data_IF_488617781287
#
_entry.id   IF_488617781287
#
_cell.length_a   1.000
_cell.length_b   1.000
_cell.length_c   1.000
_cell.angle_alpha   90.00
_cell.angle_beta   90.00
_cell.angle_gamma   90.00
#
_symmetry.space_group_name_H-M   'P 1'
#
loop_
_entity.id
_entity.type
_entity.pdbx_description
1 polymer ?
#
# COMPACT_ATOMS: atom_id res chain seq x y z
N UNK A 1 12.72 44.95 57.06
CA UNK A 1 13.89 44.86 56.16
C UNK A 1 13.90 43.25 55.69
N UNK A 2 13.34 43.14 54.37
CA UNK A 2 13.83 41.18 54.18
C UNK A 2 13.21 40.54 53.98
N UNK A 3 12.21 40.22 53.93
CA UNK A 3 11.37 39.53 53.48
C UNK A 3 11.94 38.32 52.61
N UNK A 4 12.94 36.76 52.91
CA UNK A 4 13.20 36.47 51.71
C UNK A 4 12.24 34.87 51.63
N UNK A 5 11.22 35.12 50.37
CA UNK A 5 10.78 34.14 50.43
C UNK A 5 11.17 32.93 48.96
N UNK A 6 11.70 31.44 49.72
CA UNK A 6 11.72 31.04 48.41
C UNK A 6 10.82 30.05 48.59
N UNK A 7 10.46 30.62 47.21
CA UNK A 7 9.55 29.90 46.31
C UNK A 7 10.31 28.89 45.20
N UNK A 8 9.66 27.47 46.24
CA UNK A 8 9.85 25.79 45.29
C UNK A 8 9.95 26.23 44.07
N UNK A 9 11.00 25.04 43.04
CA UNK A 9 11.00 25.09 41.68
C UNK A 9 9.78 23.60 41.54
N UNK A 10 8.26 23.98 41.08
CA UNK A 10 7.85 22.88 40.67
C UNK A 10 6.38 23.41 40.10
N UNK A 11 6.63 23.63 38.98
CA UNK A 11 6.08 23.56 37.72
C UNK A 11 6.47 23.61 36.42
N UNK A 12 7.05 22.56 35.53
CA UNK A 12 7.42 22.19 34.40
C UNK A 12 7.31 20.95 34.37
N UNK A 13 6.03 20.82 34.57
CA UNK A 13 5.40 18.97 34.01
C UNK A 13 5.28 19.89 32.25
N UNK A 14 6.44 19.42 31.67
CA UNK A 14 6.71 19.66 30.36
C UNK A 14 7.22 18.35 29.81
N UNK A 15 6.30 18.02 29.33
CA UNK A 15 6.54 16.31 28.41
C UNK A 15 7.72 16.73 27.61
N UNK A 16 8.79 16.34 27.88
CA UNK A 16 10.15 16.58 26.80
C UNK A 16 9.97 15.28 25.25
N UNK A 17 9.06 14.66 24.97
CA UNK A 17 8.78 14.32 24.29
C UNK A 17 7.03 14.37 23.62
N UNK A 18 6.45 15.45 23.89
CA UNK A 18 5.03 16.21 23.68
C UNK A 18 5.29 16.64 22.44
N UNK A 19 5.24 16.02 21.34
CA UNK A 19 4.88 16.58 19.95
C UNK A 19 4.01 17.79 20.17
N UNK A 20 4.43 19.09 19.74
CA UNK A 20 4.12 20.34 19.89
C UNK A 20 3.50 20.10 18.81
N UNK A 21 2.09 19.96 19.08
CA UNK A 21 1.13 19.87 17.85
C UNK A 21 1.58 21.65 17.04
N UNK A 22 1.94 21.56 15.98
CA UNK A 22 2.37 22.81 15.28
C UNK A 22 1.09 23.99 15.50
N UNK A 23 1.14 25.42 15.80
CA UNK A 23 0.40 26.07 16.34
C UNK A 23 -0.46 26.28 14.53
N UNK A 24 0.21 25.82 13.48
CA UNK A 24 -0.79 25.70 12.33
C UNK A 24 -1.65 24.27 12.18
N UNK A 25 -1.58 23.34 12.90
CA UNK A 25 -2.19 22.45 12.46
C UNK A 25 -3.95 23.05 13.53
N UNK A 26 -3.53 23.68 14.66
CA UNK A 26 -4.50 23.85 15.51
C UNK A 26 -5.53 25.07 14.55
N UNK A 27 -4.74 25.91 13.75
CA UNK A 27 -5.07 27.20 13.17
C UNK A 27 -6.25 26.40 11.81
N UNK A 28 -5.53 25.11 11.44
CA UNK A 28 -6.23 24.88 10.11
C UNK A 28 -7.48 23.62 10.38
N UNK A 29 -7.73 22.95 11.91
CA UNK A 29 -8.33 22.48 12.44
C UNK A 29 -9.79 23.48 12.85
N UNK A 30 -9.42 24.58 13.28
CA UNK A 30 -10.00 25.48 14.11
C UNK A 30 -11.18 26.38 12.61
N UNK A 31 -10.24 26.47 11.37
CA UNK A 31 -10.54 26.98 9.86
C UNK A 31 -11.54 26.07 9.42
N UNK A 32 -11.20 24.33 9.52
CA UNK A 32 -11.69 23.44 9.03
C UNK A 32 -13.30 23.16 9.57
N UNK A 33 -13.49 23.58 10.98
CA UNK A 33 -14.92 23.20 11.75
C UNK A 33 -15.64 24.21 11.51
N UNK A 34 -15.10 25.61 10.81
CA UNK A 34 -16.08 26.19 10.09
C UNK A 34 -16.00 26.22 8.74
N UNK A 35 -16.06 25.42 7.98
CA UNK A 35 -16.07 25.41 6.74
C UNK A 35 -15.21 25.44 5.97
N UNK A 36 -14.25 25.27 5.98
CA UNK A 36 -12.56 25.61 5.16
C UNK A 36 -12.06 24.12 4.41
N UNK A 37 -12.19 23.86 3.77
CA UNK A 37 -11.18 22.82 3.41
C UNK A 37 -10.06 22.95 2.81
N UNK A 38 -9.31 22.25 3.14
CA UNK A 38 -7.37 22.48 3.12
C UNK A 38 -7.60 21.91 1.70
N UNK A 39 -7.27 22.56 0.90
CA UNK A 39 -6.91 22.15 -0.68
C UNK A 39 -5.20 21.40 -1.08
N UNK A 40 -5.69 20.14 -1.24
CA UNK A 40 -4.86 19.33 -1.54
C UNK A 40 -3.29 19.84 -2.51
N UNK A 41 -2.24 19.41 -2.64
CA UNK A 41 -0.92 19.74 -3.29
C UNK A 41 -1.23 18.85 -4.70
N UNK A 42 -2.25 19.44 -5.42
CA UNK A 42 -2.20 18.64 -7.05
C UNK A 42 -1.24 19.67 -8.27
N UNK A 43 -1.09 19.62 -8.94
CA UNK A 43 -0.67 20.11 -10.14
C UNK A 43 -1.82 21.61 -10.56
N UNK A 44 -2.68 20.87 -10.68
CA UNK A 44 -3.75 21.60 -11.61
C UNK A 44 -5.01 22.02 -10.14
N UNK A 45 -4.61 22.15 -8.59
CA UNK A 45 -5.03 22.73 -7.85
C UNK A 45 -4.57 24.25 -7.51
N UNK A 46 -3.29 24.15 -7.46
CA UNK A 46 -2.34 25.51 -7.44
C UNK A 46 -2.98 26.88 -7.81
N UNK A 47 -3.94 27.08 -8.73
CA UNK A 47 -4.28 28.06 -9.21
C UNK A 47 -5.48 28.36 -8.96
N UNK A 48 -6.01 27.39 -8.21
CA UNK A 48 -7.77 27.61 -7.42
C UNK A 48 -7.59 28.79 -7.01
N UNK A 49 -6.84 28.79 -5.56
CA UNK A 49 -6.80 30.61 -5.05
C UNK A 49 -6.47 31.49 -6.28
N UNK A 50 -6.22 31.70 -6.97
CA UNK A 50 -5.90 32.88 -7.68
C UNK A 50 -7.69 33.03 -8.24
N UNK A 51 -8.18 32.63 -8.36
CA UNK A 51 -9.56 32.47 -9.43
C UNK A 51 -10.73 32.34 -8.48
N UNK A 52 -10.39 32.09 -6.83
CA UNK A 52 -11.37 31.49 -5.96
C UNK A 52 -11.73 32.75 -5.73
N UNK A 53 -12.95 33.35 -5.13
CA UNK A 53 -13.61 34.66 -4.20
C UNK A 53 -12.63 34.88 -2.79
N UNK A 54 -12.10 36.03 -2.85
CA UNK A 54 -10.88 36.90 -2.04
C UNK A 54 -11.45 36.63 -0.68
N UNK A 55 -12.89 36.85 -0.14
CA UNK A 55 -13.30 36.18 0.58
C UNK A 55 -13.97 34.92 1.13
N UNK A 56 -13.73 33.63 0.47
CA UNK A 56 -13.57 32.38 0.41
C UNK A 56 -12.29 31.84 0.36
N UNK A 57 -11.79 32.39 0.62
CA UNK A 57 -9.95 31.99 0.26
C UNK A 57 -9.07 32.36 1.63
N UNK A 58 -8.41 31.31 2.12
CA UNK A 58 -7.44 31.91 3.21
C UNK A 58 -6.27 31.16 3.09
N UNK A 59 -4.92 30.89 4.06
CA UNK A 59 -3.76 30.38 3.71
C UNK A 59 -3.66 30.35 5.08
N UNK A 60 -2.61 29.55 5.71
CA UNK A 60 -1.94 28.93 6.78
C UNK A 60 -0.41 28.79 6.70
N UNK A 61 0.83 29.44 7.08
CA UNK A 61 1.95 29.31 7.53
C UNK A 61 1.87 27.14 7.25
N UNK A 62 2.65 26.66 6.14
CA UNK A 62 2.72 25.53 6.11
C UNK A 62 4.13 25.34 7.07
N UNK A 63 4.41 24.36 7.80
CA UNK A 63 5.53 23.78 8.12
C UNK A 63 6.05 22.34 7.54
N UNK A 64 5.68 22.05 5.72
CA UNK A 64 6.77 21.30 5.10
C UNK A 64 7.53 22.51 3.89
N UNK A 65 8.71 22.63 4.52
CA UNK A 65 10.01 23.18 3.84
C UNK A 65 10.13 22.14 2.35
N UNK A 66 9.80 23.14 1.81
CA UNK A 66 10.47 23.04 0.44
C UNK A 66 10.51 22.30 -0.99
N UNK A 67 10.13 20.89 -0.84
CA UNK A 67 10.99 19.96 -1.40
C UNK A 67 10.05 18.66 -1.97
N UNK A 68 8.76 19.38 -2.31
CA UNK A 68 7.95 18.17 -3.04
C UNK A 68 7.72 18.65 -4.73
N UNK A 69 7.79 19.87 -4.93
CA UNK A 69 7.78 20.02 -6.71
C UNK A 69 8.75 21.42 -6.96
N UNK A 70 9.42 21.53 -7.91
CA UNK A 70 10.12 22.82 -8.20
C UNK A 70 9.02 24.01 -7.92
N UNK A 71 8.84 24.46 -7.56
CA UNK A 71 8.89 25.96 -7.27
C UNK A 71 9.09 27.18 -8.73
N UNK A 72 9.78 26.85 -9.46
CA UNK A 72 10.23 27.37 -10.35
C UNK A 72 8.76 27.07 -11.56
N UNK A 73 8.01 26.27 -11.71
CA UNK A 73 6.67 25.82 -12.64
C UNK A 73 5.52 26.90 -11.62
N UNK A 74 5.04 26.91 -10.33
CA UNK A 74 4.10 27.30 -10.02
C UNK A 74 4.10 29.30 -10.32
N UNK A 75 5.30 30.02 -10.20
CA UNK A 75 4.73 31.26 -10.67
C UNK A 75 5.08 31.09 -12.45
N UNK A 76 5.29 30.40 -13.12
CA UNK A 76 4.80 30.64 -14.70
C UNK A 76 3.99 30.15 -14.86
N UNK A 77 3.05 29.24 -14.05
CA UNK A 77 1.72 28.75 -14.65
C UNK A 77 0.54 30.27 -13.94
N UNK A 78 1.24 30.71 -12.45
CA UNK A 78 0.25 31.75 -12.07
C UNK A 78 0.17 32.97 -13.47
N UNK A 79 1.48 33.46 -13.62
CA UNK A 79 1.80 33.88 -14.89
C UNK A 79 0.69 33.91 -15.74
N UNK A 80 0.81 32.81 -16.68
CA UNK A 80 0.20 32.51 -17.76
C UNK A 80 -1.65 32.24 -17.80
N UNK A 81 -1.82 32.15 -15.97
CA UNK A 81 -3.45 32.36 -16.06
C UNK A 81 -3.60 34.08 -15.47
N UNK A 82 -2.72 34.77 -15.46
CA UNK A 82 -3.01 36.13 -15.28
C UNK A 82 -3.35 36.46 -13.80
N UNK A 83 -2.62 35.33 -12.71
CA UNK A 83 -2.31 35.91 -11.53
C UNK A 83 -1.24 35.74 -10.82
N UNK A 84 -1.85 36.45 -9.84
CA UNK A 84 -0.14 36.14 -8.60
C UNK A 84 0.12 34.83 -8.34
N UNK A 85 1.53 34.57 -8.01
CA UNK A 85 1.89 33.23 -7.58
C UNK A 85 1.07 33.17 -6.19
N UNK A 86 0.90 31.49 -5.94
CA UNK A 86 0.91 31.56 -4.12
C UNK A 86 1.83 31.42 -3.27
N UNK A 87 1.95 32.31 -2.71
CA UNK A 87 3.33 32.19 -1.82
C UNK A 87 3.92 31.31 -1.38
N UNK A 88 4.67 31.27 -0.99
CA UNK A 88 5.72 29.91 -0.55
C UNK A 88 5.41 29.40 0.75
N UNK A 89 5.22 28.54 1.03
CA UNK A 89 5.20 27.98 2.47
C UNK A 89 4.11 27.94 2.83
N UNK A 90 2.96 27.95 2.45
CA UNK A 90 1.20 28.63 2.33
C UNK A 90 0.59 27.23 2.08
N UNK A 91 -0.45 26.65 3.02
CA UNK A 91 -1.34 25.70 2.90
C UNK A 91 -2.55 26.68 2.75
N UNK A 92 -3.41 26.44 1.36
CA UNK A 92 -4.61 27.46 1.02
C UNK A 92 -5.54 26.55 1.68
N UNK A 93 -6.63 27.15 2.03
CA UNK A 93 -7.87 26.68 2.77
C UNK A 93 -8.94 27.26 1.85
N UNK A 94 -9.74 26.68 0.76
CA UNK A 94 -11.07 27.32 0.41
C UNK A 94 -12.32 27.48 0.97
N UNK A 95 -13.05 27.89 0.77
CA UNK A 95 -14.79 27.72 1.29
C UNK A 95 -15.87 27.75 0.31
N UNK A 96 -16.13 27.08 -0.33
CA UNK A 96 -17.51 26.92 -1.22
C UNK A 96 -18.53 27.90 -1.66
N UNK A 97 -18.29 28.98 -2.22
CA UNK A 97 -19.60 29.35 -2.89
C UNK A 97 -20.70 29.12 -2.78
N UNK A 98 -21.32 28.07 -2.71
CA UNK A 98 -22.73 27.60 -2.94
C UNK A 98 -22.92 26.94 -0.96
N UNK A 99 -23.76 26.87 -0.55
CA UNK A 99 -24.00 26.37 1.31
C UNK A 99 -23.90 24.90 0.93
N UNK A 100 -24.82 24.32 -0.37
CA UNK A 100 -24.83 22.86 -0.68
C UNK A 100 -24.44 22.13 -1.34
N UNK A 101 -22.80 22.76 -1.73
CA UNK A 101 -21.85 22.33 -2.86
C UNK A 101 -20.45 22.23 -2.12
N UNK A 102 -19.91 21.25 -2.11
CA UNK A 102 -18.80 21.58 -1.44
C UNK A 102 -17.45 21.99 -1.82
N UNK A 103 -16.71 22.54 -1.59
CA UNK A 103 -15.23 22.42 -2.23
C UNK A 103 -14.93 21.27 -3.31
N UNK A 104 -14.47 20.18 -2.98
CA UNK A 104 -14.47 19.38 -3.90
C UNK A 104 -15.46 19.47 -5.25
N UNK A 105 -16.98 19.07 -4.85
CA UNK A 105 -17.67 19.30 -5.90
C UNK A 105 -18.02 20.63 -6.91
N UNK A 106 -17.31 21.77 -5.83
CA UNK A 106 -17.17 22.83 -7.13
C UNK A 106 -15.75 22.95 -7.68
N UNK A 107 -15.02 21.91 -7.22
CA UNK A 107 -13.60 21.78 -8.14
C UNK A 107 -13.89 20.85 -9.71
N UNK A 108 -14.70 19.80 -9.17
CA UNK A 108 -14.93 18.79 -10.30
C UNK A 108 -16.27 19.50 -11.30
N UNK A 109 -17.05 19.82 -10.38
CA UNK A 109 -17.86 20.92 -11.65
C UNK A 109 -17.00 21.79 -12.50
N UNK A 110 -15.72 22.71 -12.23
CA UNK A 110 -14.59 23.35 -12.56
C UNK A 110 -13.85 22.48 -13.75
N UNK A 111 -13.77 20.87 -13.18
CA UNK A 111 -13.06 20.23 -14.20
C UNK A 111 -14.33 19.49 -15.70
N UNK A 112 -15.22 19.24 -15.17
CA UNK A 112 -16.34 19.23 -16.29
C UNK A 112 -16.56 20.19 -17.00
N UNK A 113 -16.03 21.30 -16.60
CA UNK A 113 -16.26 22.46 -18.12
C UNK A 113 -15.07 22.28 -18.82
N UNK A 114 -13.82 21.64 -18.28
CA UNK A 114 -12.91 21.40 -19.42
C UNK A 114 -13.06 21.02 -20.84
N UNK A 115 -12.66 20.58 -21.94
CA UNK A 115 -13.19 20.22 -23.08
C UNK A 115 -12.37 19.12 -22.78
N UNK A 116 -12.33 17.54 -23.34
CA UNK A 116 -11.77 16.33 -23.35
C UNK A 116 -10.68 16.44 -23.81
N UNK A 117 -10.04 17.49 -24.71
CA UNK A 117 -8.91 17.47 -25.79
C UNK A 117 -7.88 17.97 -25.01
N UNK A 118 -7.47 18.14 -23.58
CA UNK A 118 -6.26 18.79 -22.73
C UNK A 118 -5.22 17.71 -23.11
N UNK A 119 -4.52 19.09 -23.61
CA UNK A 119 -2.85 19.08 -23.65
C UNK A 119 -2.25 20.02 -22.63
N UNK A 120 -1.08 20.16 -22.49
CA UNK A 120 0.00 20.54 -22.04
C UNK A 120 -0.59 22.15 -21.61
N UNK A 121 -1.73 22.72 -22.06
CA UNK A 121 -2.52 24.41 -21.77
C UNK A 121 -3.20 24.28 -20.98
N UNK A 122 -3.45 23.08 -20.02
CA UNK A 122 -4.32 22.59 -19.16
C UNK A 122 -4.90 24.19 -17.93
N UNK A 123 -3.58 25.36 -17.76
CA UNK A 123 -3.75 26.01 -17.06
C UNK A 123 -4.44 27.19 -17.03
N UNK A 124 -4.53 27.93 -17.96
CA UNK A 124 -5.15 28.81 -18.44
C UNK A 124 -6.82 28.65 -18.70
N UNK A 125 -6.60 27.17 -18.93
CA UNK A 125 -8.10 26.25 -19.55
C UNK A 125 -9.07 26.52 -18.04
N UNK A 126 -8.20 25.95 -17.37
CA UNK A 126 -8.52 25.65 -15.65
C UNK A 126 -9.05 27.51 -15.52
N UNK A 127 -8.48 28.27 -15.00
CA UNK A 127 -8.89 29.49 -14.71
C UNK A 127 -9.53 30.20 -15.30
N UNK A 128 -10.07 30.24 -16.91
CA UNK A 128 -11.06 30.13 -17.06
C UNK A 128 -12.67 30.17 -17.11
N UNK A 129 -12.36 28.18 -16.91
CA UNK A 129 -13.20 27.13 -16.30
C UNK A 129 -14.11 27.88 -15.25
N UNK A 130 -13.01 27.61 -13.87
CA UNK A 130 -13.60 28.33 -12.74
C UNK A 130 -13.68 29.70 -12.73
N UNK A 131 -13.02 30.55 -13.09
CA UNK A 131 -13.93 31.95 -13.27
C UNK A 131 -14.88 31.82 -14.28
N UNK A 132 -15.73 31.01 -14.54
CA UNK A 132 -17.43 30.46 -15.48
C UNK A 132 -17.94 29.85 -14.15
N UNK A 133 -17.60 29.08 -13.93
CA UNK A 133 -18.13 28.30 -12.80
C UNK A 133 -18.49 29.10 -11.34
N UNK A 134 -17.63 29.79 -10.73
CA UNK A 134 -17.45 30.58 -9.55
C UNK A 134 -18.41 31.78 -9.94
N UNK A 135 -18.90 31.95 -11.18
CA UNK A 135 -20.12 33.18 -11.48
C UNK A 135 -21.39 32.21 -11.18
N UNK A 136 -21.42 30.94 -11.57
CA UNK A 136 -23.31 30.37 -11.33
C UNK A 136 -23.48 31.02 -9.93
N UNK A 137 -25.27 30.92 -10.06
CA UNK A 137 -25.75 30.81 -8.87
C UNK A 137 -25.60 29.08 -8.66
N UNK A 138 -25.74 28.84 -7.10
CA UNK A 138 -26.44 27.50 -6.55
C UNK A 138 -27.03 26.58 -7.70
N UNK A 139 -28.29 27.32 -7.43
CA UNK A 139 -29.59 26.30 -8.51
C UNK A 139 -28.50 26.00 -9.76
N UNK A 140 -27.64 26.75 -10.31
CA UNK A 140 -27.43 26.63 -11.39
C UNK A 140 -26.08 25.54 -11.46
N UNK A 141 -25.40 25.71 -10.46
CA UNK A 141 -24.48 24.75 -9.46
C UNK A 141 -24.94 23.39 -9.65
N UNK A 142 -25.94 23.02 -8.65
CA UNK A 142 -26.77 21.82 -8.51
C UNK A 142 -27.42 21.25 -9.57
N UNK A 143 -27.79 22.16 -10.41
CA UNK A 143 -28.60 21.47 -11.38
C UNK A 143 -27.34 20.85 -12.50
N UNK A 144 -26.20 21.26 -12.77
CA UNK A 144 -24.84 20.41 -13.25
C UNK A 144 -24.44 18.96 -12.93
N UNK A 145 -24.72 19.21 -11.30
CA UNK A 145 -24.45 17.90 -10.94
C UNK A 145 -25.48 16.72 -11.13
N UNK A 146 -24.46 15.63 -11.55
CA UNK A 146 -25.39 14.09 -11.96
C UNK A 146 -27.29 14.20 -11.22
N UNK A 147 -28.02 14.06 -11.43
CA UNK A 147 -28.72 13.87 -11.17
C UNK A 147 -29.44 13.23 -9.57
N UNK A 148 -28.54 11.77 -9.71
CA UNK A 148 -28.52 11.15 -8.69
C UNK A 148 -27.92 11.92 -7.92
N UNK A 149 -26.61 12.21 -7.89
CA UNK A 149 -25.66 12.69 -6.64
C UNK A 149 -26.73 13.92 -6.00
N UNK A 150 -27.26 15.11 -7.37
CA UNK A 150 -27.84 15.99 -6.52
C UNK A 150 -29.16 15.46 -5.30
N UNK A 151 -29.73 14.29 -6.15
CA UNK A 151 -30.49 13.83 -4.43
C UNK A 151 -30.09 13.37 -3.35
N UNK A 152 -29.16 12.87 -3.59
CA UNK A 152 -28.28 12.90 -2.23
C UNK A 152 -27.98 14.02 -1.88
N UNK A 153 -27.29 14.61 -2.41
CA UNK A 153 -27.04 16.15 -1.89
C UNK A 153 -27.86 16.69 -0.95
N UNK A 154 -29.18 16.76 -1.56
CA UNK A 154 -30.67 17.07 -1.05
C UNK A 154 -30.97 16.49 0.16
N UNK A 155 -30.88 14.93 0.30
CA UNK A 155 -31.09 14.22 1.38
C UNK A 155 -30.25 14.64 3.09
N UNK A 156 -29.05 14.71 2.18
CA UNK A 156 -27.92 14.49 3.35
C UNK A 156 -28.13 16.17 3.76
N UNK A 157 -28.15 16.98 3.04
CA UNK A 157 -28.29 18.54 3.50
C UNK A 157 -30.02 18.74 4.45
N UNK A 158 -31.37 18.12 3.85
CA UNK A 158 -32.60 17.90 4.76
C UNK A 158 -31.80 17.36 6.29
N UNK A 159 -31.24 16.18 5.90
CA UNK A 159 -30.88 15.78 7.29
C UNK A 159 -30.39 16.22 8.58
N UNK A 160 -29.63 17.27 8.07
CA UNK A 160 -28.38 18.40 7.68
C UNK A 160 -29.37 19.89 8.72
N UNK A 161 -30.13 20.12 8.09
CA UNK A 161 -31.15 20.61 8.44
C UNK A 161 -31.79 20.70 9.55
N UNK A 162 -32.43 19.70 9.93
CA UNK A 162 -32.74 18.90 10.96
C UNK A 162 -31.75 18.62 12.08
N UNK A 163 -30.46 18.78 11.86
CA UNK A 163 -29.64 18.84 12.60
C UNK A 163 -28.11 19.59 12.73
N UNK A 164 -28.23 20.78 13.32
CA UNK A 164 -28.00 21.61 13.66
C UNK A 164 -26.50 20.98 14.54
N UNK A 165 -26.53 19.29 15.04
CA UNK A 165 -25.81 18.87 15.83
C UNK A 165 -25.16 17.12 15.23
N UNK A 166 -25.63 17.17 13.92
CA UNK A 166 -25.28 15.54 13.61
C UNK A 166 -23.92 15.27 13.99
N UNK A 167 -22.98 16.09 13.81
CA UNK A 167 -21.54 15.93 14.33
C UNK A 167 -20.72 15.02 13.51
N UNK A 168 -21.72 14.98 12.52
CA UNK A 168 -20.60 14.75 10.90
C UNK A 168 -20.01 15.08 10.18
N UNK A 169 -18.60 15.17 9.85
CA UNK A 169 -17.59 15.98 9.41
C UNK A 169 -18.11 15.40 7.88
N UNK A 170 -18.40 17.13 7.36
CA UNK A 170 -18.22 16.84 5.96
C UNK A 170 -17.69 16.37 4.80
N UNK A 171 -16.60 15.73 5.05
CA UNK A 171 -15.78 15.08 4.22
C UNK A 171 -16.25 14.02 4.28
N UNK A 172 -16.56 13.38 5.19
CA UNK A 172 -18.13 12.31 5.53
C UNK A 172 -18.94 11.83 4.60
N UNK A 173 -19.52 13.14 4.44
CA UNK A 173 -20.86 13.06 4.26
C UNK A 173 -20.32 13.25 2.48
N UNK A 174 -19.46 13.99 1.82
CA UNK A 174 -18.94 14.11 0.80
C UNK A 174 -18.98 12.48 -0.02
N UNK A 175 -17.84 12.17 1.16
CA UNK A 175 -17.55 10.45 -0.01
C UNK A 175 -18.71 9.98 0.42
N UNK A 176 -19.44 9.48 1.70
CA UNK A 176 -20.32 9.21 1.37
C UNK A 176 -21.65 9.03 -0.02
N UNK A 177 -21.36 10.49 -0.27
CA UNK A 177 -22.15 10.96 -1.61
C UNK A 177 -21.51 10.38 -2.84
N UNK A 178 -20.44 10.24 -3.12
CA UNK A 178 -19.76 9.70 -4.03
C UNK A 178 -19.83 8.64 -3.94
N UNK A 179 -19.71 7.68 -2.83
CA UNK A 179 -20.14 6.16 -2.81
C UNK A 179 -21.66 5.76 -3.14
N UNK A 180 -22.28 6.83 -3.28
CA UNK A 180 -23.97 6.89 -3.44
C UNK A 180 -24.84 6.41 -2.16
N UNK A 181 -24.11 6.60 -1.60
CA UNK A 181 -24.96 6.58 0.07
C UNK A 181 -26.48 7.57 0.31
N UNK A 182 -27.23 6.84 0.55
CA UNK A 182 -28.57 7.90 1.12
C UNK A 182 -28.13 7.77 2.70
N UNK A 183 -29.24 9.10 3.25
CA UNK A 183 -28.90 9.21 4.96
C UNK A 183 -29.15 7.81 5.36
N UNK A 184 -30.22 7.61 4.82
CA UNK A 184 -31.34 6.13 5.79
C UNK A 184 -30.60 4.78 5.46
N UNK A 185 -29.53 4.59 4.35
CA UNK A 185 -28.70 3.38 4.63
C UNK A 185 -27.68 3.22 5.23
N UNK A 186 -27.09 4.69 6.04
CA UNK A 186 -25.74 4.91 6.79
C UNK A 186 -27.21 4.47 8.08
N UNK A 187 -27.97 5.17 8.38
CA UNK A 187 -28.81 4.85 9.50
C UNK A 187 -29.17 3.25 9.74
N UNK A 188 -29.22 2.64 8.75
CA UNK A 188 -29.83 1.25 8.44
C UNK A 188 -28.40 0.54 9.37
N UNK A 189 -27.10 0.96 8.14
CA UNK A 189 -26.21 0.06 8.93
C UNK A 189 -25.85 0.72 10.31
N UNK A 190 -25.84 2.01 10.64
CA UNK A 190 -25.56 2.07 12.36
C UNK A 190 -26.47 1.25 13.10
N UNK A 191 -27.99 1.11 12.63
CA UNK A 191 -28.27 0.55 13.44
C UNK A 191 -27.80 -1.20 13.61
N UNK A 192 -27.87 -1.69 12.26
CA UNK A 192 -27.67 -2.90 12.23
C UNK A 192 -26.04 -3.73 12.70
N UNK A 193 -24.89 -2.55 12.71
CA UNK A 193 -23.43 -2.74 13.07
C UNK A 193 -22.69 -1.68 14.15
N UNK A 194 -23.80 -0.68 14.58
CA UNK A 194 -23.12 0.26 15.48
C UNK A 194 -21.90 0.73 14.52
N UNK A 195 -21.51 0.50 13.36
CA UNK A 195 -20.76 1.93 12.89
C UNK A 195 -21.23 3.37 12.61
N UNK A 196 -20.37 4.10 12.29
CA UNK A 196 -20.48 5.40 11.89
C UNK A 196 -20.28 6.06 10.82
N UNK A 197 -21.03 6.88 10.36
CA UNK A 197 -21.09 7.32 9.12
C UNK A 197 -19.30 7.49 8.39
N UNK A 198 -18.68 7.53 8.82
CA UNK A 198 -17.15 7.19 8.96
C UNK A 198 -16.56 6.18 8.71
N UNK A 199 -16.71 5.49 8.97
CA UNK A 199 -16.33 3.94 9.36
C UNK A 199 -17.01 3.25 8.04
N UNK A 200 -18.52 3.90 7.66
CA UNK A 200 -19.37 3.35 6.68
C UNK A 200 -18.54 3.84 5.40
N UNK A 201 -18.45 5.03 5.10
CA UNK A 201 -17.69 5.62 4.13
C UNK A 201 -16.23 4.69 3.96
N UNK A 202 -15.27 4.71 4.53
CA UNK A 202 -13.91 3.83 4.76
C UNK A 202 -13.97 2.42 4.54
N UNK A 203 -15.22 1.70 4.85
CA UNK A 203 -15.29 0.09 4.04
C UNK A 203 -15.98 0.28 3.28
N UNK A 204 -16.50 1.17 2.60
CA UNK A 204 -17.61 1.27 1.09
C UNK A 204 -16.10 1.66 0.16
N UNK A 205 -15.01 2.44 0.44
CA UNK A 205 -14.21 2.83 -0.46
C UNK A 205 -13.10 1.41 -0.58
N UNK A 206 -12.68 0.75 0.89
CA UNK A 206 -11.61 -0.36 0.65
C UNK A 206 -12.74 -1.28 -0.34
N UNK A 207 -13.61 -1.49 0.21
CA UNK A 207 -14.46 -2.77 -0.31
C UNK A 207 -14.89 -2.98 -1.89
N UNK A 208 -14.80 -1.52 -2.03
CA UNK A 208 -15.61 -1.12 -3.29
C UNK A 208 -17.25 -1.73 -3.44
N UNK A 209 -17.77 -1.73 -2.04
CA UNK A 209 -19.15 -2.23 -1.60
C UNK A 209 -20.30 -1.12 -1.18
N UNK A 210 -21.22 -1.27 -1.63
CA UNK A 210 -22.34 -0.51 -1.07
C UNK A 210 -23.79 -0.67 -0.38
N UNK A 211 -24.39 -0.25 0.05
CA UNK A 211 -26.10 -0.60 0.57
C UNK A 211 -26.13 -1.82 1.24
N UNK A 212 -26.60 -2.41 1.02
CA UNK A 212 -27.14 -3.91 1.32
C UNK A 212 -26.19 -5.07 1.20
N UNK A 213 -25.31 -4.98 -0.01
CA UNK A 213 -24.47 -5.37 -0.35
C UNK A 213 -22.78 -5.52 0.93
N UNK A 214 -22.86 -4.11 1.01
CA UNK A 214 -22.22 -3.92 2.46
C UNK A 214 -22.45 -4.53 3.69
N UNK A 215 -23.83 -4.19 3.86
CA UNK A 215 -24.06 -4.87 5.38
C UNK A 215 -24.15 -6.39 5.81
N UNK A 216 -23.98 -6.92 4.53
CA UNK A 216 -24.19 -8.03 4.39
C UNK A 216 -22.73 -9.11 4.64
N UNK A 217 -21.62 -8.20 4.03
CA UNK A 217 -20.19 -8.47 4.06
C UNK A 217 -19.77 -8.30 5.69
N UNK A 218 -20.37 -7.08 5.88
CA UNK A 218 -19.46 -6.82 7.75
C UNK A 218 -20.32 -8.07 8.33
N UNK A 219 -21.79 -7.51 8.43
CA UNK A 219 -22.33 -9.04 9.02
C UNK A 219 -21.40 -10.90 8.82
N UNK A 220 -20.83 -11.24 7.70
CA UNK A 220 -20.27 -12.18 7.75
C UNK A 220 -18.85 -12.24 8.30
N UNK A 221 -18.27 -10.95 7.56
CA UNK A 221 -16.92 -10.72 8.52
C UNK A 221 -16.86 -10.81 9.84
N UNK A 222 -17.96 -10.15 10.85
CA UNK A 222 -18.28 -10.29 11.98
C UNK A 222 -18.80 -11.64 12.46
N UNK A 223 -19.61 -12.01 12.10
CA UNK A 223 -19.55 -13.21 12.33
C UNK A 223 -18.29 -14.53 12.29
N UNK A 224 -17.64 -14.01 11.37
CA UNK A 224 -16.11 -14.67 11.26
C UNK A 224 -15.10 -14.38 12.88
N UNK A 225 -15.31 -12.90 13.30
CA UNK A 225 -14.80 -12.57 14.66
C UNK A 225 -13.79 -11.90 14.20
N UNK A 226 -13.51 -11.71 12.56
CA UNK A 226 -12.17 -10.65 11.82
C UNK A 226 -12.10 -9.71 12.50
N UNK A 227 -10.96 -9.08 12.76
CA UNK A 227 -10.24 -7.97 13.30
C UNK A 227 -10.95 -6.87 12.06
N UNK A 228 -11.57 -6.01 12.71
CA UNK A 228 -12.74 -4.36 12.14
C UNK A 228 -11.13 -3.66 10.97
N UNK A 229 -11.09 -3.89 10.20
CA UNK A 229 -10.19 -3.14 9.39
C UNK A 229 -10.22 -3.77 8.22
N UNK A 230 -10.53 -2.63 7.59
CA UNK A 230 -10.97 -2.27 6.40
C UNK A 230 -10.65 -2.44 5.02
N UNK A 231 -9.20 -2.61 5.29
CA UNK A 231 -7.86 -2.61 4.29
C UNK A 231 -7.82 -4.51 4.15
N UNK A 232 -7.68 -4.77 5.09
CA UNK A 232 -7.73 -6.45 5.44
C UNK A 232 -9.00 -7.08 4.93
N UNK A 233 -10.06 -6.26 5.01
CA UNK A 233 -11.14 -6.90 4.24
C UNK A 233 -11.85 -6.30 2.95
N UNK A 234 -11.10 -5.44 2.56
CA UNK A 234 -10.69 -5.63 0.56
C UNK A 234 -10.09 -6.48 0.03
N UNK A 235 -8.77 -6.82 0.90
CA UNK A 235 -7.91 -8.20 0.41
C UNK A 235 -9.30 -9.06 0.11
N UNK A 236 -9.91 -9.38 1.22
CA UNK A 236 -10.94 -10.85 1.24
C UNK A 236 -12.09 -10.11 0.46
N UNK A 237 -12.50 -9.49 -0.11
CA UNK A 237 -13.81 -8.59 -0.44
C UNK A 237 -14.28 -9.87 -1.79
N UNK A 238 -13.46 -10.31 -2.98
CA UNK A 238 -13.65 -11.14 -3.85
C UNK A 238 -13.31 -12.38 -3.43
N UNK A 239 -12.75 -12.98 -2.40
CA UNK A 239 -13.18 -14.17 -2.19
C UNK A 239 -14.07 -15.05 -1.34
N UNK A 240 -14.40 -16.35 -1.35
CA UNK A 240 -15.56 -16.55 -0.49
C UNK A 240 -15.44 -16.99 1.04
N UNK A 241 -15.88 -16.27 1.71
CA UNK A 241 -16.23 -16.21 3.39
C UNK A 241 -16.09 -17.40 3.82
N UNK A 242 -16.63 -18.52 3.16
CA UNK A 242 -16.39 -19.76 3.61
C UNK A 242 -15.01 -20.48 3.38
N UNK A 243 -14.28 -20.09 2.67
CA UNK A 243 -12.47 -20.04 2.31
C UNK A 243 -12.02 -19.46 3.42
N UNK A 244 -11.83 -18.63 4.06
CA UNK A 244 -11.54 -17.76 4.88
C UNK A 244 -11.82 -18.48 6.21
N UNK A 245 -13.04 -18.61 6.04
CA UNK A 245 -13.28 -19.19 7.41
C UNK A 245 -12.50 -20.73 7.59
N UNK A 246 -12.53 -21.50 7.04
CA UNK A 246 -11.79 -22.73 7.05
C UNK A 246 -10.29 -22.55 6.97
N UNK A 247 -9.86 -21.24 6.57
CA UNK A 247 -8.14 -21.08 7.08
C UNK A 247 -8.27 -20.73 8.61
N UNK A 248 -9.44 -19.91 9.23
CA UNK A 248 -9.26 -19.53 10.55
C UNK A 248 -9.62 -20.53 11.28
N UNK A 249 -10.54 -21.60 10.87
CA UNK A 249 -10.80 -22.97 11.38
C UNK A 249 -9.63 -23.87 11.68
N UNK A 250 -8.62 -23.67 10.80
CA UNK A 250 -7.51 -24.51 10.59
C UNK A 250 -6.64 -24.00 11.63
N UNK A 251 -6.62 -22.82 12.02
CA UNK A 251 -5.53 -22.28 13.33
C UNK A 251 -4.83 -21.15 12.42
N UNK A 252 -4.79 -20.50 11.52
CA UNK A 252 -4.06 -19.49 10.65
C UNK A 252 -4.61 -17.93 11.24
N UNK A 253 -3.72 -16.88 11.09
CA UNK A 253 -4.50 -15.78 11.32
C UNK A 253 -4.97 -15.02 9.33
N UNK A 254 -5.73 -13.90 9.96
CA UNK A 254 -6.31 -13.54 8.43
C UNK A 254 -5.12 -13.45 7.72
N UNK A 255 -3.73 -12.49 8.29
CA UNK A 255 -2.48 -12.21 7.88
C UNK A 255 -2.04 -13.87 6.79
N UNK A 256 -2.43 -14.53 7.34
CA UNK A 256 -1.37 -16.12 6.78
C UNK A 256 -2.20 -16.14 5.85
N UNK A 257 -3.32 -16.08 5.21
CA UNK A 257 -4.06 -15.87 4.56
C UNK A 257 -4.08 -16.30 3.10
N UNK A 258 -3.33 -15.03 2.44
CA UNK A 258 -2.94 -15.04 1.27
C UNK A 258 -1.62 -16.12 0.91
N UNK A 259 -0.93 -16.47 1.86
CA UNK A 259 -0.10 -17.36 1.75
C UNK A 259 -0.26 -18.91 2.24
N UNK A 260 -1.16 -19.32 2.69
CA UNK A 260 -1.95 -20.39 2.75
C UNK A 260 -2.95 -20.65 0.98
N UNK A 261 -3.90 -19.50 0.82
CA UNK A 261 -4.28 -19.67 -0.82
C UNK A 261 -3.15 -20.27 -1.47
N UNK A 262 -2.71 -19.61 -1.69
CA UNK A 262 -1.37 -20.19 -2.85
C UNK A 262 -0.63 -21.20 -2.56
N UNK A 263 -0.03 -22.40 -1.64
CA UNK A 263 0.10 -23.27 -0.65
C UNK A 263 -0.69 -24.04 -1.09
N UNK A 264 -2.11 -24.18 -0.70
CA UNK A 264 -3.21 -24.69 0.03
C UNK A 264 -3.30 -24.77 1.26
N UNK A 265 -4.78 -25.18 1.45
CA UNK A 265 -5.44 -25.20 2.97
C UNK A 265 -4.41 -26.45 3.56
N UNK A 266 -4.71 -27.75 3.29
CA UNK A 266 -4.20 -28.91 3.29
C UNK A 266 -2.50 -29.24 3.21
N UNK A 267 -2.11 -28.36 2.86
CA UNK A 267 -0.49 -28.34 2.63
C UNK A 267 0.03 -27.80 3.63
N UNK A 268 -0.80 -26.51 3.85
CA UNK A 268 -0.36 -25.14 4.87
C UNK A 268 -0.57 -26.30 6.09
N UNK A 269 -1.42 -26.63 6.59
CA UNK A 269 -1.77 -27.66 7.93
C UNK A 269 -0.44 -28.11 8.10
N UNK A 270 -0.34 -29.56 7.46
CA UNK A 270 1.10 -30.05 7.72
C UNK A 270 2.19 -29.79 7.42
N UNK A 271 2.79 -28.39 7.32
CA UNK A 271 3.87 -27.83 7.50
C UNK A 271 3.76 -26.71 8.90
N UNK A 272 2.41 -26.37 9.11
CA UNK A 272 2.15 -25.90 10.39
C UNK A 272 2.28 -27.03 11.74
N UNK A 273 1.89 -28.07 11.67
CA UNK A 273 1.74 -29.19 12.20
C UNK A 273 3.29 -29.52 12.59
N UNK A 274 4.34 -29.45 11.72
CA UNK A 274 5.97 -29.69 11.47
C UNK A 274 6.40 -28.15 12.26
N UNK A 275 5.48 -26.74 12.69
CA UNK A 275 5.89 -25.85 13.25
C UNK A 275 6.12 -24.85 12.35
N UNK A 276 6.10 -25.16 11.36
CA UNK A 276 6.55 -23.70 10.53
C UNK A 276 4.98 -23.05 10.20
N UNK A 277 5.33 -21.54 10.12
CA UNK A 277 4.19 -20.27 10.03
C UNK A 277 3.96 -20.33 8.29
N UNK A 278 2.66 -19.47 8.26
CA UNK A 278 2.52 -19.28 6.63
C UNK A 278 3.24 -18.85 5.70
N UNK A 279 4.52 -17.84 5.80
CA UNK A 279 4.93 -17.03 5.58
C UNK A 279 6.17 -18.16 5.03
N UNK A 280 6.94 -18.65 6.20
CA UNK A 280 7.69 -19.71 6.22
C UNK A 280 7.70 -20.81 5.15
N UNK A 281 6.27 -21.29 5.27
CA UNK A 281 5.95 -22.37 4.46
C UNK A 281 5.40 -21.48 2.90
N UNK A 282 5.06 -20.75 2.75
CA UNK A 282 5.26 -20.02 1.46
C UNK A 282 6.56 -19.74 0.33
N UNK A 283 7.31 -19.38 1.36
CA UNK A 283 8.60 -18.97 1.17
C UNK A 283 9.71 -20.42 0.20
N UNK A 284 9.36 -21.35 1.47
CA UNK A 284 10.13 -22.41 1.56
C UNK A 284 9.37 -23.02 0.64
N UNK A 285 8.41 -23.37 0.15
CA UNK A 285 7.71 -24.35 -0.93
C UNK A 285 7.74 -23.50 -2.38
N UNK A 286 7.44 -21.96 -2.25
CA UNK A 286 7.93 -21.17 -3.37
C UNK A 286 9.69 -21.41 -4.08
N UNK A 287 10.20 -22.22 -3.38
CA UNK A 287 11.91 -22.24 -3.65
C UNK A 287 11.88 -23.67 -4.10
N UNK A 288 10.97 -24.84 -3.05
CA UNK A 288 10.64 -25.96 -4.00
C UNK A 288 9.13 -26.52 -3.42
N UNK A 289 8.60 -26.51 -4.56
CA UNK A 289 7.25 -27.17 -4.22
C UNK A 289 6.88 -28.67 -4.33
N UNK A 290 8.29 -29.53 -4.06
CA UNK A 290 8.55 -31.15 -3.57
C UNK A 290 9.20 -30.94 -2.29
N UNK A 291 8.84 -30.15 -1.58
CA UNK A 291 9.83 -30.02 -0.36
C UNK A 291 9.11 -30.48 0.95
N UNK A 292 9.72 -31.26 1.47
CA UNK A 292 8.52 -31.82 2.47
C UNK A 292 8.81 -30.92 4.27
N UNK A 293 8.03 -30.95 4.99
CA UNK A 293 8.54 -30.05 6.05
C UNK A 293 9.99 -30.83 7.33
N UNK A 294 9.63 -32.10 7.85
CA UNK A 294 11.03 -33.40 7.54
C UNK A 294 12.30 -32.78 7.29
N UNK A 295 12.53 -32.32 5.86
CA UNK A 295 13.60 -32.09 5.00
C UNK A 295 13.69 -30.56 5.74
N UNK A 296 13.13 -29.51 5.58
CA UNK A 296 12.91 -28.52 5.76
C UNK A 296 13.98 -28.11 7.01
N UNK A 297 12.92 -28.63 8.29
CA UNK A 297 13.77 -29.10 9.40
C UNK A 297 15.59 -29.29 9.02
N UNK A 298 15.73 -30.36 8.36
CA UNK A 298 17.24 -30.77 8.18
C UNK A 298 18.09 -29.13 7.71
N UNK A 299 17.23 -27.98 6.72
CA UNK A 299 17.84 -26.91 6.91
C UNK A 299 18.39 -25.98 7.72
N UNK A 300 17.98 -26.69 8.71
CA UNK A 300 17.84 -25.60 10.36
C UNK A 300 19.41 -26.30 10.84
N UNK A 301 20.45 -27.27 10.64
CA UNK A 301 21.37 -27.42 10.37
C UNK A 301 22.59 -26.45 10.70
N UNK A 302 23.09 -26.38 12.21
CA UNK A 302 24.19 -25.27 11.77
C UNK A 302 25.13 -25.24 11.20
N UNK A 303 25.59 -26.16 10.33
CA UNK A 303 26.25 -26.49 9.21
C UNK A 303 26.01 -25.86 7.42
N UNK A 304 24.47 -25.59 7.91
CA UNK A 304 24.25 -24.81 6.53
C UNK A 304 23.09 -23.84 6.51
N UNK A 305 22.48 -23.84 8.02
CA UNK A 305 21.54 -22.66 8.42
C UNK A 305 21.55 -21.69 8.26
N UNK A 306 22.51 -20.88 8.02
CA UNK A 306 23.43 -19.48 7.35
C UNK A 306 22.96 -19.44 6.09
N UNK A 307 22.56 -20.54 5.19
CA UNK A 307 22.87 -20.40 3.93
C UNK A 307 21.63 -21.57 3.17
N UNK A 308 20.64 -22.06 4.33
CA UNK A 308 20.01 -22.78 4.29
C UNK A 308 18.60 -23.06 2.45
N UNK A 309 18.46 -21.86 3.08
CA UNK A 309 17.09 -20.67 2.25
C UNK A 309 17.64 -21.24 0.25
N UNK A 310 19.37 -20.80 0.42
CA UNK A 310 19.95 -20.71 -0.23
C UNK A 310 19.82 -22.26 -1.13
N UNK A 311 20.46 -23.27 -0.64
CA UNK A 311 20.80 -24.43 -0.80
C UNK A 311 19.07 -25.46 -1.36
N UNK A 312 17.74 -24.71 -1.10
CA UNK A 312 16.51 -25.10 -1.03
C UNK A 312 16.44 -24.51 -2.43
N UNK A 313 16.36 -23.18 -2.49
CA UNK A 313 16.46 -22.77 -3.61
C UNK A 313 16.81 -23.04 -5.06
N UNK A 314 18.90 -23.65 -4.76
CA UNK A 314 19.16 -24.20 -5.91
C UNK A 314 18.41 -26.09 -5.69
N UNK A 315 18.05 -26.29 -5.03
CA UNK A 315 17.08 -27.39 -5.50
C UNK A 315 18.16 -28.58 -4.86
N UNK A 316 19.13 -28.43 -4.17
CA UNK A 316 19.87 -29.68 -3.05
C UNK A 316 18.66 -30.10 -2.20
N UNK A 317 19.19 -31.17 -2.08
CA UNK A 317 18.85 -31.86 -0.75
C UNK A 317 19.22 -31.62 0.62
N UNK A 318 18.93 -31.80 1.91
CA UNK A 318 19.57 -31.26 2.96
C UNK A 318 21.00 -32.30 3.42
N UNK A 319 20.66 -33.79 2.56
CA UNK A 319 22.00 -34.32 2.50
C UNK A 319 23.13 -33.93 1.61
N UNK A 320 22.91 -33.70 0.43
CA UNK A 320 23.41 -32.64 -0.49
C UNK A 320 24.07 -31.41 -0.40
N UNK A 321 23.34 -30.78 0.71
CA UNK A 321 23.68 -29.62 1.52
C UNK A 321 24.98 -29.66 2.04
N UNK A 322 24.92 -30.71 2.87
CA UNK A 322 25.32 -30.93 4.07
C UNK A 322 26.97 -31.41 3.47
N UNK A 323 27.08 -32.83 2.60
CA UNK A 323 28.28 -33.24 1.96
C UNK A 323 28.63 -31.82 1.25
N UNK A 324 28.66 -30.94 0.65
CA UNK A 324 28.77 -29.21 0.19
C UNK A 324 29.33 -28.35 0.63
N UNK A 325 28.65 -28.61 1.96
CA UNK A 325 29.29 -27.82 2.58
C UNK A 325 30.31 -28.49 3.99
N UNK A 326 30.23 -29.64 4.05
CA UNK A 326 31.55 -30.03 4.25
C UNK A 326 32.79 -30.61 3.84
N UNK A 327 33.07 -29.81 2.39
CA UNK A 327 33.77 -29.60 1.55
C UNK A 327 34.06 -28.52 1.37
N UNK A 328 33.44 -27.60 2.24
CA UNK A 328 33.74 -25.71 2.40
C UNK A 328 33.45 -25.44 0.93
N UNK A 329 31.93 -25.77 0.08
CA UNK A 329 31.41 -25.04 -0.64
C UNK A 329 29.84 -24.11 -0.44
N UNK A 330 29.93 -23.03 -0.63
CA UNK A 330 28.76 -22.39 -0.60
C UNK A 330 27.84 -23.09 -1.69
N UNK A 331 26.14 -22.78 -1.77
CA UNK A 331 25.32 -23.35 -2.11
C UNK A 331 25.75 -22.91 -3.92
N UNK A 332 25.42 -22.05 -4.10
CA UNK A 332 26.23 -21.01 -5.50
C UNK A 332 27.21 -21.86 -6.09
N UNK A 333 28.67 -22.39 -5.00
CA UNK A 333 29.35 -22.51 -5.86
C UNK A 333 29.05 -24.71 -6.06
N UNK A 334 28.26 -25.14 -5.34
CA UNK A 334 28.25 -26.70 -5.31
C UNK A 334 27.42 -26.96 -6.76
N UNK A 335 26.10 -25.60 -6.91
CA UNK A 335 25.54 -25.85 -7.97
C UNK A 335 26.71 -25.92 -9.05
N UNK A 336 27.34 -24.81 -9.18
CA UNK A 336 28.05 -24.81 -10.20
C UNK A 336 29.08 -25.89 -10.20
N UNK A 337 29.25 -26.81 -9.47
CA UNK A 337 29.85 -28.47 -10.05
C UNK A 337 28.88 -29.17 -10.18
N UNK A 338 27.74 -28.81 -9.86
CA UNK A 338 26.42 -30.34 -9.64
C UNK A 338 26.30 -29.84 -11.48
N UNK A 339 26.43 -28.89 -11.74
CA UNK A 339 25.69 -28.40 -13.27
C UNK A 339 26.93 -29.08 -14.13
N UNK A 340 27.96 -29.79 -13.63
CA UNK A 340 29.02 -30.05 -14.37
C UNK A 340 29.39 -31.60 -14.07
N UNK A 341 28.59 -31.77 -13.78
CA UNK A 341 28.02 -33.61 -12.97
C UNK A 341 29.20 -34.18 -11.90
N UNK A 342 29.85 -32.94 -11.26
CA UNK A 342 30.69 -33.54 -10.19
C UNK A 342 29.86 -33.86 -8.78
N UNK A 343 30.37 -34.67 -8.04
CA UNK A 343 30.13 -34.76 -6.59
C UNK A 343 31.04 -33.95 -5.66
N UNK A 344 30.41 -34.17 -4.34
CA UNK A 344 31.51 -33.73 -3.25
C UNK A 344 32.52 -34.21 -3.27
N UNK A 345 32.37 -35.31 -3.42
CA UNK A 345 33.68 -36.51 -2.56
C UNK A 345 35.04 -36.02 -3.83
N UNK A 346 34.30 -36.09 -5.33
CA UNK A 346 35.58 -35.25 -6.23
C UNK A 346 35.90 -33.89 -5.86
N UNK A 347 35.81 -33.16 -5.23
CA UNK A 347 36.25 -31.91 -4.85
C UNK A 347 37.10 -32.05 -3.83
N UNK A 348 38.34 -30.89 -3.93
CA UNK A 348 39.15 -30.92 -3.57
C UNK A 348 39.33 -29.33 -3.35
N UNK A 349 39.01 -29.16 -2.46
CA UNK A 349 38.88 -27.00 -1.94
C UNK A 349 39.86 -26.57 -1.53
N UNK A 350 41.06 -26.28 -1.65
CA UNK A 350 42.16 -25.51 -0.96
C UNK A 350 41.04 -24.07 -1.21
N UNK A 351 40.92 -23.58 0.02
CA UNK A 351 40.37 -21.88 0.35
C UNK A 351 41.27 -21.15 -0.30
N UNK A 352 42.74 -21.39 0.32
CA UNK A 352 43.41 -20.39 -0.26
C UNK A 352 43.89 -20.54 -2.38
N UNK A 353 43.69 -21.50 -2.96
CA UNK A 353 43.70 -21.69 -3.96
C UNK A 353 42.55 -22.41 -4.88
N UNK A 354 41.63 -22.00 -4.63
CA UNK A 354 39.90 -22.53 -4.98
C UNK A 354 40.32 -22.53 -6.60
N UNK A 355 40.37 -21.21 -7.29
CA UNK A 355 40.48 -20.77 -8.83
C UNK A 355 41.13 -21.74 -9.20
N UNK A 356 42.25 -21.95 -9.00
CA UNK A 356 43.11 -23.00 -9.51
C UNK A 356 42.61 -24.70 -9.79
N UNK A 357 42.07 -24.95 -8.42
CA UNK A 357 40.68 -26.09 -8.32
C UNK A 357 40.09 -25.98 -9.42
N UNK A 358 39.08 -25.17 -9.85
CA UNK A 358 38.26 -24.96 -10.59
C UNK A 358 38.60 -25.50 -12.12
N UNK A 359 37.85 -26.73 -12.55
CA UNK A 359 38.64 -27.12 -13.84
C UNK A 359 38.34 -26.09 -14.60
N UNK A 360 39.88 -26.12 -15.98
CA UNK A 360 39.77 -24.65 -16.84
C UNK A 360 38.37 -24.69 -17.78
N UNK A 361 37.55 -25.77 -17.91
CA UNK A 361 36.47 -25.31 -18.64
C UNK A 361 34.93 -24.93 -17.69
N UNK A 362 35.31 -24.85 -16.32
CA UNK A 362 34.30 -24.40 -15.29
C UNK A 362 34.93 -23.01 -15.22
N UNK A 363 36.02 -22.68 -15.84
CA UNK A 363 36.28 -21.22 -15.10
C UNK A 363 35.41 -20.34 -16.24
N UNK A 364 34.94 -19.44 -15.97
CA UNK A 364 33.96 -18.21 -16.60
C UNK A 364 35.33 -17.55 -17.93
N UNK A 365 35.00 -17.67 -18.81
CA UNK A 365 35.55 -17.58 -20.38
C UNK A 365 35.39 -15.90 -20.25
N UNK A 366 34.78 -15.48 -19.87
CA UNK A 366 33.97 -14.03 -19.72
C UNK A 366 34.28 -12.81 -18.91
N UNK A 367 34.90 -12.25 -19.12
CA UNK A 367 35.41 -10.50 -17.68
C UNK A 367 34.41 -9.93 -17.36
N UNK A 368 33.52 -10.36 -17.57
CA UNK A 368 32.04 -10.23 -16.92
C UNK A 368 31.52 -10.87 -15.32
N UNK A 369 32.16 -12.15 -15.52
CA UNK A 369 31.76 -13.44 -14.26
C UNK A 369 32.49 -13.29 -13.74
N UNK A 370 33.83 -12.23 -13.61
CA UNK A 370 34.95 -12.04 -12.90
C UNK A 370 34.75 -11.37 -11.76
N UNK A 371 33.92 -10.24 -12.23
CA UNK A 371 33.29 -9.04 -11.56
C UNK A 371 32.49 -9.39 -10.46
N UNK A 372 31.68 -10.18 -10.47
CA UNK A 372 30.69 -10.45 -9.50
C UNK A 372 30.59 -11.51 -8.77
N UNK A 373 31.83 -11.62 -8.17
CA UNK A 373 32.52 -12.64 -7.23
C UNK A 373 34.10 -11.79 -6.26
N UNK A 374 34.19 -10.66 -6.41
CA UNK A 374 35.16 -10.40 -6.21
C UNK A 374 34.93 -9.40 -5.20
N UNK A 375 33.49 -8.70 -4.70
CA UNK A 375 32.79 -7.62 -4.28
C UNK A 375 32.51 -8.12 -3.27
N UNK A 376 32.39 -8.90 -1.95
CA UNK A 376 30.92 -9.58 -0.93
C UNK A 376 30.08 -8.63 -1.12
N UNK A 377 29.66 -8.39 -2.62
CA UNK A 377 27.61 -7.71 -2.21
C UNK A 377 26.91 -9.25 -3.37
N UNK A 378 26.01 -9.45 -2.93
CA UNK A 378 25.24 -10.15 -3.05
C UNK A 378 24.41 -10.25 -4.20
N UNK A 379 24.63 -9.01 -5.04
CA UNK A 379 24.13 -8.60 -6.40
C UNK A 379 25.20 -8.89 -7.37
N UNK A 380 24.53 -10.00 -8.46
CA UNK A 380 23.19 -9.66 -8.96
C UNK A 380 23.25 -11.99 -8.92
N UNK A 381 21.53 -11.94 -8.98
CA UNK A 381 21.37 -13.36 -9.03
C UNK A 381 21.30 -14.04 -10.99
N UNK A 382 21.18 -12.73 -11.50
CA UNK A 382 20.56 -12.63 -13.38
C UNK A 382 21.84 -13.86 -13.89
N UNK A 383 22.76 -13.79 -13.81
CA UNK A 383 24.15 -14.45 -13.97
C UNK A 383 24.28 -15.77 -13.82
N UNK A 384 23.07 -16.04 -12.67
CA UNK A 384 23.11 -17.22 -11.81
C UNK A 384 22.14 -18.32 -12.84
N UNK A 385 20.95 -17.76 -13.19
CA UNK A 385 20.24 -18.24 -13.56
C UNK A 385 20.24 -19.20 -15.16
N UNK A 386 21.26 -18.59 -15.49
CA UNK A 386 22.03 -19.25 -16.86
C UNK A 386 22.65 -21.25 -17.20
N UNK A 387 22.59 -21.44 -15.59
CA UNK A 387 23.22 -22.47 -15.46
C UNK A 387 22.13 -23.72 -15.29
N UNK A 388 22.56 -24.59 -16.21
CA UNK A 388 21.57 -25.80 -16.55
C UNK A 388 21.62 -26.59 -15.69
N UNK A 389 20.71 -26.98 -14.45
CA UNK A 389 21.13 -27.94 -13.45
C UNK A 389 20.60 -29.67 -14.43
N UNK A 390 21.45 -30.68 -13.99
CA UNK A 390 21.20 -31.51 -14.35
C UNK A 390 19.75 -32.07 -14.39
N UNK A 391 19.06 -32.58 -15.26
CA UNK A 391 17.20 -32.90 -15.41
C UNK A 391 16.51 -33.85 -14.07
N UNK A 392 17.70 -34.63 -13.14
CA UNK A 392 17.12 -34.66 -11.96
C UNK A 392 16.99 -33.92 -11.02
N UNK A 393 17.63 -32.40 -11.03
CA UNK A 393 17.57 -31.40 -9.77
C UNK A 393 16.06 -30.76 -9.94
N UNK A 394 15.66 -31.21 -8.43
CA UNK A 394 14.48 -30.23 -8.35
C UNK A 394 14.65 -28.93 -7.76
N UNK A 395 13.42 -28.31 -6.74
CA UNK A 395 13.36 -26.50 -7.33
C UNK A 395 12.36 -26.08 -8.52
N UNK A 396 12.05 -25.29 -7.92
CA UNK A 396 11.28 -24.36 -9.04
C UNK A 396 12.12 -24.34 -9.85
N UNK A 397 13.19 -23.31 -9.67
CA UNK A 397 14.21 -22.87 -10.72
C UNK A 397 14.86 -24.04 -12.31
N UNK A 398 15.26 -25.02 -11.26
CA UNK A 398 15.28 -26.38 -12.24
C UNK A 398 14.08 -26.69 -13.02
N UNK A 399 12.94 -26.58 -12.41
CA UNK A 399 11.80 -27.27 -13.36
C UNK A 399 11.45 -26.25 -14.23
N UNK A 400 11.66 -24.86 -13.68
CA UNK A 400 11.38 -23.69 -15.06
C UNK A 400 12.61 -23.86 -16.14
N UNK A 401 13.73 -23.94 -16.19
CA UNK A 401 14.75 -24.38 -17.01
C UNK A 401 14.28 -25.14 -17.65
N UNK A 402 13.08 -26.72 -17.41
CA UNK A 402 12.72 -27.96 -18.33
C UNK A 402 11.61 -27.12 -19.06
N UNK A 403 11.17 -25.88 -18.69
CA UNK A 403 9.62 -25.92 -19.12
C UNK A 403 8.62 -26.50 -18.74
N UNK A 404 9.06 -27.20 -17.00
CA UNK A 404 7.71 -28.00 -16.06
C UNK A 404 7.12 -26.84 -15.52
N UNK A 405 5.71 -27.13 -15.46
CA UNK A 405 4.57 -26.20 -15.01
C UNK A 405 4.53 -26.01 -13.75
N UNK A 406 4.82 -24.54 -13.00
CA UNK A 406 5.01 -24.50 -11.62
C UNK A 406 3.53 -24.62 -11.10
N UNK A 407 3.36 -25.47 -10.14
CA UNK A 407 2.06 -25.14 -9.49
C UNK A 407 1.50 -24.29 -8.52
N UNK A 408 2.88 -23.15 -8.04
CA UNK A 408 2.34 -21.91 -7.55
C UNK A 408 2.39 -20.90 -8.30
N UNK A 409 2.20 -20.89 -9.86
CA UNK A 409 2.16 -19.57 -11.05
C UNK A 409 0.34 -19.86 -11.20
N UNK A 410 -0.28 -21.00 -10.97
CA UNK A 410 -1.24 -21.08 -11.94
C UNK A 410 -2.56 -20.21 -11.07
N UNK A 411 -2.31 -20.15 -9.90
CA UNK A 411 -3.83 -19.89 -8.96
C UNK A 411 -4.14 -18.81 -9.53
N UNK A 412 -3.61 -17.58 -9.55
CA UNK A 412 -3.99 -16.01 -9.55
C UNK A 412 -4.78 -15.62 -11.15
N UNK A 413 -5.11 -16.47 -12.26
CA UNK A 413 -5.36 -16.00 -13.72
C UNK A 413 -6.07 -16.90 -14.41
N UNK A 414 -6.76 -17.44 -13.29
CA UNK A 414 -8.94 -18.24 -14.67
C UNK A 414 -9.22 -17.42 -13.26
N UNK A 415 -9.78 -15.96 -13.97
CA UNK A 415 -10.57 -15.37 -13.86
C UNK A 415 -11.97 -15.71 -14.93
N UNK A 416 -12.83 -16.47 -14.56
CA UNK A 416 -13.68 -16.92 -15.38
C UNK A 416 -14.77 -15.75 -15.38
#
# INVERSE_FOLDING_TARGET
>A
MGTGDELGDDVWGVDPWGRHEPAADRTVAWLTAHGWTRLEPAPLYHLMPAVWPGHLRTWVPSETDGDSWPDQDRSGWAQSAGAPPPPANRTWLLQSPWPSVSVERALRLIFDQLDDRLGPDEIPAMATAGRRVLRWDEATALAAIAPRERGLIGQWSERAGDADRAGLDPDVVDRLIDLGYPPADCDRVQVDTGWTAAEVAEWSEQTDRTGDELIDFIRRWRTLRLPEDPELAAEWSEEPMEQLRAILDAGFTPEDAPQVRDVGLSRARVWRDAGFDAQDTFDLLSMDPDLLPEEARTFEDPAIAEQGRWWIYYGFSADEALRWSGVGLSPTRARLWRAHAHTPDEVHVDPERWLSTVPPELRPTTEHFAVMWVDGGEYTMDGWDEIADPPATRGRFARRARGDTDPLLWSGFTSG
#
